data_IF_922990308302
#
_entry.id   IF_922990308302
#
_cell.length_a   1.000
_cell.length_b   1.000
_cell.length_c   1.000
_cell.angle_alpha   90.00
_cell.angle_beta   90.00
_cell.angle_gamma   90.00
#
_symmetry.space_group_name_H-M   'P 1'
#
loop_
_entity.id
_entity.type
_entity.pdbx_description
1 polymer ?
#
# COMPACT_ATOMS: atom_id res chain seq x y z
N UNK A 1 58.00 15.89 -53.35
CA UNK A 1 58.55 15.29 -54.14
C UNK A 1 57.78 14.11 -54.10
N UNK A 2 57.01 13.11 -55.58
CA UNK A 2 55.87 12.44 -55.88
C UNK A 2 57.34 11.06 -55.92
N UNK A 3 55.97 10.26 -55.29
CA UNK A 3 55.76 8.79 -55.93
C UNK A 3 57.11 7.52 -56.00
N UNK A 4 56.95 6.45 -55.47
CA UNK A 4 57.12 5.03 -55.90
C UNK A 4 57.09 4.17 -55.26
N UNK A 5 56.15 2.96 -55.67
CA UNK A 5 56.11 1.32 -55.02
C UNK A 5 57.34 0.67 -56.02
N UNK A 6 57.52 -0.13 -54.84
CA UNK A 6 57.74 -1.71 -55.62
C UNK A 6 58.05 -2.76 -54.49
N UNK A 7 56.98 -3.59 -55.14
CA UNK A 7 57.00 -5.17 -54.19
C UNK A 7 57.72 -6.71 -54.76
N UNK A 8 58.38 -7.28 -54.03
CA UNK A 8 58.94 -8.74 -54.73
C UNK A 8 58.24 -9.46 -53.40
N UNK A 9 57.07 -10.54 -53.64
CA UNK A 9 57.36 -11.65 -53.47
C UNK A 9 59.07 -12.38 -53.39
N UNK A 10 58.34 -13.37 -52.35
CA UNK A 10 57.35 -15.10 -53.10
C UNK A 10 57.20 -16.08 -51.80
N UNK A 11 55.93 -16.66 -51.39
CA UNK A 11 55.37 -18.25 -51.67
C UNK A 11 56.25 -18.66 -51.31
N UNK A 12 55.44 -19.47 -49.83
CA UNK A 12 55.70 -21.17 -50.40
C UNK A 12 53.99 -21.03 -49.13
N UNK A 13 53.24 -21.96 -49.41
CA UNK A 13 51.91 -22.31 -49.34
C UNK A 13 51.70 -24.28 -48.62
N UNK A 14 51.25 -24.52 -47.85
CA UNK A 14 50.73 -25.57 -47.16
C UNK A 14 49.99 -25.72 -45.46
N UNK A 15 48.80 -25.86 -45.67
CA UNK A 15 48.39 -26.77 -43.95
C UNK A 15 48.15 -25.75 -43.07
N UNK A 16 47.22 -25.25 -42.51
CA UNK A 16 45.64 -26.22 -42.51
C UNK A 16 44.95 -25.26 -41.71
N UNK A 17 43.09 -25.41 -41.68
CA UNK A 17 42.34 -25.80 -41.05
C UNK A 17 41.38 -24.67 -40.63
N UNK A 18 40.47 -24.12 -41.38
CA UNK A 18 39.13 -23.96 -40.58
C UNK A 18 38.28 -23.45 -39.74
N UNK A 19 37.91 -22.65 -39.86
CA UNK A 19 36.90 -22.89 -39.75
C UNK A 19 36.13 -20.74 -39.69
N UNK A 20 34.82 -20.40 -40.23
CA UNK A 20 34.42 -19.52 -39.81
C UNK A 20 33.40 -19.72 -38.56
N UNK A 21 33.57 -18.43 -37.98
CA UNK A 21 32.64 -18.43 -36.65
C UNK A 21 31.25 -17.11 -37.31
N UNK A 22 30.46 -18.60 -37.41
CA UNK A 22 28.90 -18.09 -37.25
C UNK A 22 28.30 -17.81 -36.02
N UNK A 23 28.23 -16.43 -35.82
CA UNK A 23 27.75 -16.09 -34.45
C UNK A 23 26.08 -17.44 -34.31
N UNK A 24 26.08 -18.08 -33.47
CA UNK A 24 24.96 -18.99 -33.40
C UNK A 24 24.15 -18.26 -32.24
N UNK A 25 23.24 -17.68 -32.91
CA UNK A 25 21.92 -16.91 -32.15
C UNK A 25 21.99 -18.52 -31.26
N UNK A 26 21.86 -18.35 -29.65
CA UNK A 26 21.29 -19.33 -28.93
C UNK A 26 20.00 -18.63 -28.40
N UNK A 27 18.90 -19.02 -29.02
CA UNK A 27 17.63 -18.63 -28.82
C UNK A 27 17.08 -20.05 -27.47
N UNK A 28 17.45 -19.32 -26.43
CA UNK A 28 16.66 -20.50 -25.34
C UNK A 28 15.43 -19.71 -25.47
N UNK A 29 14.09 -20.52 -26.18
CA UNK A 29 13.35 -21.21 -26.04
C UNK A 29 12.91 -21.51 -24.73
N UNK A 30 12.87 -20.53 -23.68
CA UNK A 30 11.97 -21.35 -22.26
C UNK A 30 10.83 -21.06 -22.74
N UNK A 31 10.12 -22.65 -23.27
CA UNK A 31 9.10 -22.86 -23.22
C UNK A 31 8.55 -22.90 -21.68
N UNK A 32 7.93 -21.84 -21.59
CA UNK A 32 6.93 -21.43 -20.52
C UNK A 32 6.04 -22.10 -20.80
N UNK A 33 5.86 -23.97 -20.59
CA UNK A 33 4.64 -24.36 -20.24
C UNK A 33 4.24 -23.47 -19.18
N UNK A 34 3.52 -22.48 -19.47
CA UNK A 34 2.78 -21.60 -18.33
C UNK A 34 1.54 -22.48 -17.96
N UNK A 35 1.61 -23.38 -17.02
CA UNK A 35 0.86 -23.79 -15.94
C UNK A 35 0.21 -22.83 -15.87
N UNK A 36 -0.81 -22.19 -16.38
CA UNK A 36 -1.99 -21.70 -15.51
C UNK A 36 -2.25 -22.24 -14.52
N UNK A 37 -1.39 -21.82 -12.93
CA UNK A 37 -2.17 -21.95 -12.33
C UNK A 37 -3.54 -21.07 -12.03
N UNK A 38 -4.73 -22.21 -12.12
CA UNK A 38 -5.90 -21.12 -12.23
C UNK A 38 -5.63 -20.90 -10.23
N UNK A 39 -5.81 -19.67 -10.11
CA UNK A 39 -6.21 -19.16 -8.57
C UNK A 39 -7.33 -20.05 -8.12
N UNK A 40 -7.36 -20.56 -6.81
CA UNK A 40 -8.87 -20.65 -6.50
C UNK A 40 -9.70 -19.71 -6.44
N UNK A 41 -10.89 -19.57 -7.10
CA UNK A 41 -11.85 -18.59 -6.32
C UNK A 41 -11.47 -18.27 -4.88
N UNK A 42 -11.57 -17.29 -4.31
CA UNK A 42 -11.96 -16.79 -3.18
C UNK A 42 -13.01 -17.93 -2.39
N UNK A 43 -13.08 -18.23 -1.25
CA UNK A 43 -13.80 -19.42 -0.38
C UNK A 43 -14.14 -18.77 0.77
N UNK A 44 -15.51 -18.39 1.45
CA UNK A 44 -15.73 -18.07 2.59
C UNK A 44 -15.63 -19.37 3.44
N UNK A 45 -15.25 -18.56 4.57
CA UNK A 45 -15.49 -19.57 6.24
C UNK A 45 -16.41 -19.65 6.68
N UNK A 46 -17.32 -19.29 6.21
CA UNK A 46 -19.03 -19.42 6.99
C UNK A 46 -19.59 -19.88 6.11
N UNK A 47 -21.19 -20.46 6.28
CA UNK A 47 -21.81 -20.67 5.35
C UNK A 47 -23.20 -19.77 4.84
N UNK A 48 -23.12 -18.83 5.54
CA UNK A 48 -24.13 -17.42 5.76
C UNK A 48 -23.79 -16.46 4.78
N UNK A 49 -22.43 -16.49 4.45
CA UNK A 49 -21.38 -15.69 3.46
C UNK A 49 -21.41 -16.13 1.94
N UNK A 50 -21.99 -15.57 1.24
CA UNK A 50 -21.79 -15.69 -0.06
C UNK A 50 -20.59 -15.60 -1.11
N UNK A 51 -20.17 -15.59 -1.78
CA UNK A 51 -19.27 -15.00 -2.49
C UNK A 51 -19.49 -15.58 -4.50
N UNK A 52 -19.41 -14.19 -5.30
CA UNK A 52 -19.41 -14.41 -6.35
C UNK A 52 -18.43 -13.30 -7.37
N UNK A 53 -17.84 -14.13 -8.60
CA UNK A 53 -17.05 -12.80 -9.13
C UNK A 53 -18.00 -11.85 -10.09
N UNK A 54 -17.69 -10.24 -10.02
CA UNK A 54 -18.63 -9.94 -10.67
C UNK A 54 -17.95 -9.33 -12.08
N UNK A 55 -16.69 -8.93 -12.06
CA UNK A 55 -15.74 -8.70 -13.66
C UNK A 55 -14.22 -8.76 -13.28
N UNK A 56 -13.60 -9.49 -14.52
CA UNK A 56 -12.38 -10.17 -14.56
C UNK A 56 -11.67 -8.23 -15.18
N UNK A 57 -10.88 -7.36 -14.67
CA UNK A 57 -10.89 -6.49 -14.88
C UNK A 57 -9.17 -5.33 -16.08
N UNK A 58 -8.96 -7.13 -16.51
CA UNK A 58 -8.01 -6.69 -17.42
C UNK A 58 -7.80 -6.15 -18.69
N UNK A 59 -6.62 -5.34 -19.40
CA UNK A 59 -5.89 -6.38 -19.75
C UNK A 59 -4.49 -4.98 -19.81
N UNK A 60 -4.23 -3.98 -19.66
CA UNK A 60 -2.97 -2.81 -19.88
C UNK A 60 -2.45 -2.63 -18.69
N UNK A 61 -3.37 -2.39 -17.66
CA UNK A 61 -2.78 -1.47 -16.46
C UNK A 61 -3.60 -2.33 -14.89
N UNK A 62 -2.55 -2.14 -14.02
CA UNK A 62 -3.16 -2.93 -13.06
C UNK A 62 -4.27 -1.62 -12.24
N UNK A 63 -5.59 -2.45 -11.80
CA UNK A 63 -6.45 -2.01 -10.77
C UNK A 63 -5.46 -1.64 -9.25
N UNK A 64 -6.06 -0.34 -9.00
CA UNK A 64 -5.46 -0.21 -7.36
C UNK A 64 -6.49 0.44 -6.59
N UNK A 65 -7.76 0.89 -6.61
CA UNK A 65 -8.56 1.12 -6.18
C UNK A 65 -9.95 0.94 -6.40
N UNK A 66 -10.89 0.68 -5.24
CA UNK A 66 -12.52 0.87 -5.56
C UNK A 66 -13.45 1.46 -5.04
N UNK A 67 -14.15 2.42 -5.25
CA UNK A 67 -14.82 3.70 -4.66
C UNK A 67 -15.98 3.29 -4.89
N UNK A 68 -17.06 3.96 -4.10
CA UNK A 68 -18.74 4.33 -4.71
C UNK A 68 -18.83 5.60 -4.87
N UNK A 69 -19.75 5.87 -5.35
CA UNK A 69 -20.25 7.73 -5.31
C UNK A 69 -21.59 7.32 -4.15
N UNK A 70 -20.98 8.09 -3.07
CA UNK A 70 -22.02 8.00 -1.73
C UNK A 70 -23.58 8.10 -1.79
N UNK A 71 -23.65 9.39 -3.61
CA UNK A 71 -25.02 9.68 -3.45
C UNK A 71 -25.96 8.79 -4.15
N UNK A 72 -25.71 7.50 -4.58
CA UNK A 72 -26.08 6.83 -5.42
C UNK A 72 -25.77 5.20 -5.77
N UNK A 73 -24.52 4.69 -4.58
CA UNK A 73 -23.95 3.79 -4.61
C UNK A 73 -23.47 3.29 -6.21
N UNK A 74 -23.35 4.13 -6.89
CA UNK A 74 -22.77 3.81 -8.18
C UNK A 74 -20.89 3.37 -7.86
N UNK A 75 -20.68 2.22 -8.11
CA UNK A 75 -19.32 2.00 -8.17
C UNK A 75 -17.99 1.92 -9.18
N UNK A 76 -16.87 2.99 -8.81
CA UNK A 76 -16.01 2.96 -9.56
C UNK A 76 -14.55 1.93 -9.18
N UNK A 77 -13.87 1.36 -9.88
CA UNK A 77 -12.20 1.18 -9.99
C UNK A 77 -11.30 2.17 -10.61
N UNK A 78 -10.04 2.70 -10.00
CA UNK A 78 -9.03 3.24 -10.65
C UNK A 78 -8.26 1.97 -11.19
N UNK A 79 -7.51 2.82 -11.94
CA UNK A 79 -6.08 1.82 -12.86
C UNK A 79 -5.10 2.78 -12.64
N UNK A 80 -3.79 2.18 -12.49
CA UNK A 80 -2.64 2.96 -12.56
C UNK A 80 -2.32 3.55 -13.37
N UNK A 81 -2.75 3.33 -15.02
CA UNK A 81 -2.70 4.38 -15.57
C UNK A 81 -3.40 5.67 -15.81
N UNK A 82 -4.36 5.75 -14.70
CA UNK A 82 -5.42 7.07 -14.83
C UNK A 82 -6.55 6.59 -14.98
N UNK A 83 -6.37 5.18 -15.41
CA UNK A 83 -8.46 4.85 -16.15
C UNK A 83 -8.74 4.64 -14.81
N UNK A 84 -10.61 5.57 -15.21
CA UNK A 84 -11.40 5.52 -14.41
C UNK A 84 -12.78 4.61 -14.96
N UNK A 85 -13.27 2.97 -14.12
CA UNK A 85 -13.85 2.79 -15.08
C UNK A 85 -15.18 2.65 -14.07
N UNK A 86 -16.54 3.10 -14.29
CA UNK A 86 -17.77 2.70 -13.96
C UNK A 86 -18.18 0.89 -14.05
N UNK A 87 -18.51 0.47 -12.59
CA UNK A 87 -18.87 -1.13 -12.74
C UNK A 87 -20.77 -1.02 -12.55
N UNK A 88 -20.78 -1.59 -13.82
CA UNK A 88 -22.31 -2.03 -13.66
C UNK A 88 -22.33 -3.54 -12.84
N UNK A 89 -23.19 -3.38 -11.89
CA UNK A 89 -23.38 -4.62 -10.98
C UNK A 89 -24.35 -5.73 -11.87
N UNK A 90 -25.43 -5.05 -11.88
CA UNK A 90 -26.41 -5.66 -12.62
C UNK A 90 -26.10 -6.67 -14.05
N UNK A 91 -25.48 -6.32 -14.65
CA UNK A 91 -24.60 -6.53 -15.78
C UNK A 91 -23.20 -7.18 -15.50
N UNK A 92 -22.81 -7.13 -15.08
CA UNK A 92 -21.24 -7.79 -14.40
C UNK A 92 -20.25 -6.67 -15.53
N UNK A 93 -20.83 -5.73 -15.75
CA UNK A 93 -19.70 -4.86 -17.47
C UNK A 93 -19.08 -3.64 -16.57
N UNK A 94 -18.08 -3.30 -17.54
CA UNK A 94 -17.08 -2.15 -16.91
C UNK A 94 -17.64 -0.85 -18.33
N UNK A 95 -17.27 0.29 -17.74
CA UNK A 95 -17.73 0.96 -18.94
C UNK A 95 -16.17 2.01 -18.23
N UNK A 96 -15.07 2.64 -19.59
CA UNK A 96 -14.43 3.69 -19.28
C UNK A 96 -15.15 4.74 -19.13
N UNK A 97 -15.24 6.06 -17.96
CA UNK A 97 -15.54 7.13 -17.73
C UNK A 97 -14.12 8.52 -17.30
N UNK A 98 -13.70 7.67 -17.24
CA UNK A 98 -12.07 9.04 -17.37
C UNK A 98 -10.92 8.42 -17.22
N UNK A 99 -9.67 9.68 -18.03
CA UNK A 99 -8.71 8.90 -18.37
C UNK A 99 -7.75 10.00 -18.35
N UNK A 100 -6.41 10.05 -18.42
CA UNK A 100 -5.25 10.51 -18.53
C UNK A 100 -5.41 12.14 -19.43
N UNK A 101 -6.51 12.39 -20.58
CA UNK A 101 -7.00 12.97 -21.36
C UNK A 101 -7.80 13.79 -20.34
N UNK A 102 -8.48 13.32 -19.67
CA UNK A 102 -9.28 14.11 -18.78
C UNK A 102 -8.76 15.14 -17.64
N UNK A 103 -8.17 14.36 -16.80
CA UNK A 103 -7.79 14.42 -15.33
C UNK A 103 -6.41 15.11 -15.57
N UNK A 104 -5.68 14.74 -16.21
CA UNK A 104 -3.60 14.49 -16.77
C UNK A 104 -2.91 14.53 -15.92
N UNK A 105 -3.25 13.04 -15.26
CA UNK A 105 -3.09 12.28 -13.89
C UNK A 105 -2.46 11.15 -14.49
N UNK A 106 -1.03 10.70 -14.01
CA UNK A 106 -0.27 9.23 -14.32
C UNK A 106 0.04 8.53 -12.89
N UNK A 107 0.28 6.65 -13.10
CA UNK A 107 1.00 6.69 -11.95
C UNK A 107 -0.19 6.67 -10.69
N UNK A 108 -1.14 6.50 -10.85
CA UNK A 108 -2.48 7.05 -9.68
C UNK A 108 -2.45 5.94 -8.93
N UNK A 109 -2.46 6.34 -7.99
CA UNK A 109 -2.51 5.47 -6.57
C UNK A 109 -3.71 5.61 -5.40
N UNK A 110 -4.48 6.63 -5.53
CA UNK A 110 -5.46 6.88 -4.51
C UNK A 110 -6.81 7.55 -5.59
N UNK A 111 -7.94 7.37 -5.22
CA UNK A 111 -9.46 7.69 -5.02
C UNK A 111 -10.09 8.33 -4.05
N UNK A 112 -11.09 9.35 -4.08
CA UNK A 112 -12.06 9.11 -3.17
C UNK A 112 -13.25 10.24 -3.83
N UNK A 113 -14.44 9.21 -3.47
CA UNK A 113 -15.75 10.72 -3.78
C UNK A 113 -15.68 11.16 -2.71
N UNK A 114 -16.28 12.37 -2.53
CA UNK A 114 -17.15 12.95 -1.49
C UNK A 114 -18.71 13.36 -1.65
N UNK A 115 -19.08 13.86 -0.47
CA UNK A 115 -20.55 13.60 -0.20
C UNK A 115 -21.17 14.32 -1.77
N UNK A 116 -20.58 15.78 -1.83
CA UNK A 116 -21.23 16.02 -3.25
C UNK A 116 -21.07 15.37 -4.42
N UNK A 117 -20.26 14.15 -4.55
CA UNK A 117 -19.56 13.52 -5.52
C UNK A 117 -18.54 13.96 -6.04
N UNK A 118 -17.93 14.80 -5.96
CA UNK A 118 -16.14 15.64 -5.86
C UNK A 118 -15.84 14.33 -6.30
N UNK A 119 -14.82 13.54 -7.57
CA UNK A 119 -14.03 13.09 -7.52
C UNK A 119 -12.53 13.43 -7.35
N UNK A 120 -11.66 12.88 -6.10
CA UNK A 120 -10.37 13.23 -5.92
C UNK A 120 -9.50 12.53 -5.80
N UNK A 121 -8.47 12.56 -7.08
CA UNK A 121 -7.25 11.75 -7.40
C UNK A 121 -6.13 11.89 -7.29
N UNK A 122 -5.23 11.05 -7.11
CA UNK A 122 -3.46 10.90 -6.43
C UNK A 122 -2.18 10.15 -7.54
N UNK A 123 -1.94 11.06 -7.56
CA UNK A 123 -0.83 10.54 -8.66
C UNK A 123 0.58 10.83 -8.44
N UNK A 124 1.02 9.98 -8.55
CA UNK A 124 2.57 10.32 -8.31
C UNK A 124 3.96 10.85 -9.84
N UNK A 125 3.93 11.57 -10.17
CA UNK A 125 5.22 11.96 -11.31
C UNK A 125 6.15 11.86 -10.86
N UNK A 126 7.29 11.02 -11.69
CA UNK A 126 8.55 10.93 -11.72
C UNK A 126 9.25 12.39 -12.34
N UNK A 127 10.20 12.62 -11.58
CA UNK A 127 10.85 14.02 -12.03
C UNK A 127 12.27 13.65 -11.95
N UNK A 128 13.90 14.29 -12.85
CA UNK A 128 14.58 14.29 -12.90
C UNK A 128 15.66 13.92 -11.69
N UNK A 129 16.59 13.38 -11.89
CA UNK A 129 17.31 13.19 -11.08
C UNK A 129 16.72 12.21 -9.54
N UNK A 130 16.07 11.09 -10.37
CA UNK A 130 15.24 9.90 -9.30
C UNK A 130 14.42 11.00 -8.40
N UNK A 131 13.91 11.67 -8.67
CA UNK A 131 12.97 12.49 -8.36
C UNK A 131 11.67 12.04 -8.39
N UNK A 132 10.70 12.32 -7.34
CA UNK A 132 9.02 12.23 -7.40
C UNK A 132 8.17 13.62 -6.89
N UNK A 133 7.15 13.92 -7.24
CA UNK A 133 6.15 14.91 -7.08
C UNK A 133 4.35 14.31 -7.12
N UNK A 134 4.23 14.75 -6.02
CA UNK A 134 2.16 14.40 -5.88
C UNK A 134 1.97 15.50 -6.81
N UNK A 135 0.38 15.15 -7.87
CA UNK A 135 -0.13 15.70 -7.96
C UNK A 135 -1.73 14.69 -7.26
N UNK A 136 -1.97 16.18 -7.53
CA UNK A 136 -4.13 16.07 -6.53
C UNK A 136 -4.92 16.70 -7.24
N UNK A 137 -5.81 16.38 -7.70
CA UNK A 137 -6.89 17.19 -8.65
C UNK A 137 -8.01 16.38 -8.31
N UNK A 138 -8.73 17.29 -8.80
CA UNK A 138 -10.63 17.37 -8.37
C UNK A 138 -11.31 17.63 -9.82
N UNK A 139 -12.24 16.51 -9.89
CA UNK A 139 -13.22 16.21 -10.72
C UNK A 139 -14.71 16.85 -10.02
N UNK A 140 -15.22 17.91 -10.13
CA UNK A 140 -16.21 18.44 -9.89
C UNK A 140 -17.11 18.62 -10.88
N UNK A 141 -18.72 18.18 -10.55
CA UNK A 141 -19.75 18.40 -11.38
C UNK A 141 -20.41 19.34 -11.44
N UNK A 142 -20.32 19.90 -12.92
CA UNK A 142 -21.16 20.94 -13.34
C UNK A 142 -22.47 20.86 -12.83
N UNK A 143 -23.36 21.71 -12.63
CA UNK A 143 -24.85 21.42 -12.10
C UNK A 143 -25.32 21.75 -13.60
N UNK A 144 -25.46 22.75 -14.08
CA UNK A 144 -25.94 23.01 -15.82
C UNK A 144 -25.40 21.73 -16.66
N UNK A 145 -24.69 21.05 -16.70
CA UNK A 145 -24.06 19.77 -17.98
C UNK A 145 -24.38 18.53 -17.19
N UNK A 146 -24.37 18.19 -16.06
CA UNK A 146 -23.91 17.17 -15.40
C UNK A 146 -22.41 16.23 -15.76
N UNK A 147 -21.40 16.99 -16.29
CA UNK A 147 -20.11 16.80 -16.91
C UNK A 147 -19.25 16.87 -15.63
N UNK A 148 -18.05 16.25 -15.32
CA UNK A 148 -17.14 16.63 -14.47
C UNK A 148 -16.10 17.21 -15.22
N UNK A 149 -15.82 18.79 -14.68
CA UNK A 149 -14.97 19.86 -14.62
C UNK A 149 -13.45 18.75 -13.90
N UNK A 150 -12.72 18.77 -14.44
CA UNK A 150 -11.51 18.35 -13.62
C UNK A 150 -10.35 19.73 -13.49
N UNK A 151 -9.55 19.80 -12.20
CA UNK A 151 -9.03 21.19 -11.53
C UNK A 151 -7.77 20.39 -10.66
N UNK A 152 -6.51 21.17 -10.70
CA UNK A 152 -5.25 20.92 -9.69
C UNK A 152 -6.12 21.43 -8.08
N UNK A 153 -6.15 20.33 -7.32
CA UNK A 153 -6.61 20.56 -5.83
C UNK A 153 -4.69 21.37 -5.15
N UNK A 154 -3.95 20.56 -5.09
CA UNK A 154 -2.54 20.60 -5.11
C UNK A 154 -1.45 19.84 -5.78
N UNK A 155 -0.20 20.13 -5.57
CA UNK A 155 1.18 19.91 -6.21
C UNK A 155 1.77 20.04 -5.12
N UNK A 156 2.93 18.63 -4.78
CA UNK A 156 4.28 18.74 -4.25
C UNK A 156 5.16 19.36 -4.75
N UNK A 157 6.09 19.86 -3.98
CA UNK A 157 7.29 19.71 -4.67
C UNK A 157 8.13 18.96 -4.68
N UNK A 158 9.27 18.92 -6.10
CA UNK A 158 9.57 17.65 -6.07
C UNK A 158 10.75 16.88 -4.88
N UNK A 159 10.20 15.83 -4.79
CA UNK A 159 11.78 15.28 -3.61
C UNK A 159 11.69 13.67 -3.44
N UNK A 160 13.24 13.23 -3.36
CA UNK A 160 14.41 12.22 -4.12
C UNK A 160 13.59 10.94 -3.36
N UNK A 161 13.49 10.20 -4.43
CA UNK A 161 12.95 8.70 -3.89
C UNK A 161 14.73 8.31 -3.31
N UNK A 162 14.40 6.75 -2.67
CA UNK A 162 15.30 5.86 -2.19
C UNK A 162 15.68 5.24 -3.25
N UNK A 163 14.72 5.05 -4.53
CA UNK A 163 15.37 3.79 -5.54
C UNK A 163 15.29 2.76 -4.82
N UNK A 164 14.82 2.42 -4.31
CA UNK A 164 14.41 1.19 -3.26
C UNK A 164 12.75 0.74 -3.38
N UNK A 165 12.35 -0.63 -2.88
CA UNK A 165 10.70 -1.05 -2.97
C UNK A 165 9.86 -0.24 -1.89
N UNK A 166 10.53 0.93 -1.20
CA UNK A 166 10.12 1.42 0.44
C UNK A 166 9.78 2.45 -0.29
N UNK A 167 9.82 3.09 -1.72
CA UNK A 167 9.21 4.47 -1.87
C UNK A 167 8.05 4.66 -1.99
N UNK A 168 6.53 4.74 -0.84
CA UNK A 168 5.23 4.19 -0.96
C UNK A 168 4.69 6.13 -1.16
N UNK A 169 5.15 6.76 -1.52
CA UNK A 169 4.73 7.95 -1.94
C UNK A 169 3.47 8.23 -1.43
N UNK A 170 3.14 8.97 -2.04
CA UNK A 170 1.56 9.83 -1.78
C UNK A 170 0.47 8.66 -2.56
N UNK A 171 -0.70 8.01 -1.64
CA UNK A 171 -1.41 6.79 -1.80
C UNK A 171 -2.88 7.32 -1.33
N UNK A 172 -3.09 6.53 -0.85
CA UNK A 172 -4.25 6.71 0.04
C UNK A 172 -4.96 7.55 0.85
N UNK A 173 -6.46 7.83 0.20
CA UNK A 173 -6.75 8.89 0.87
C UNK A 173 -7.94 8.86 0.70
N UNK A 174 -9.13 9.84 1.67
CA UNK A 174 -10.38 9.93 2.23
C UNK A 174 -10.50 11.06 2.36
N UNK A 175 -12.40 11.16 1.96
CA UNK A 175 -12.94 12.64 2.24
C UNK A 175 -13.70 12.72 3.50
N UNK A 176 -13.11 13.82 4.04
CA UNK A 176 -14.13 13.89 5.50
C UNK A 176 -15.33 13.63 5.04
N UNK A 177 -15.96 13.21 6.66
CA UNK A 177 -17.69 13.10 6.03
C UNK A 177 -18.58 14.45 5.52
N UNK A 178 -18.24 15.43 6.58
CA UNK A 178 -18.77 16.52 6.24
C UNK A 178 -18.01 17.81 4.72
N UNK A 179 -17.32 16.84 4.06
CA UNK A 179 -16.87 17.29 2.57
C UNK A 179 -16.11 18.25 2.89
N UNK A 180 -15.43 18.61 3.59
CA UNK A 180 -14.52 19.98 3.81
C UNK A 180 -12.65 19.27 3.59
N UNK A 181 -12.63 18.72 3.81
CA UNK A 181 -11.39 18.15 4.03
C UNK A 181 -11.39 16.69 2.69
N UNK A 182 -9.97 16.96 2.32
CA UNK A 182 -9.06 15.08 2.68
C UNK A 182 -8.01 15.17 3.10
N UNK A 183 -8.04 13.39 3.43
CA UNK A 183 -6.95 13.16 4.09
C UNK A 183 -5.98 12.08 3.23
N UNK A 184 -4.92 12.33 3.33
CA UNK A 184 -4.23 12.09 2.09
C UNK A 184 -2.60 11.06 2.69
N UNK A 185 -2.44 9.84 2.82
CA UNK A 185 -0.85 9.24 3.23
C UNK A 185 0.03 9.67 2.05
N UNK A 186 0.91 10.66 3.11
CA UNK A 186 2.44 10.35 2.32
C UNK A 186 3.58 9.60 3.23
N UNK A 187 3.05 8.85 2.35
CA UNK A 187 3.99 7.62 3.17
C UNK A 187 5.99 7.84 3.11
N UNK A 188 6.46 6.60 3.65
CA UNK A 188 7.69 7.07 3.89
C UNK A 188 8.52 6.76 2.58
N UNK A 189 10.10 7.05 2.79
CA UNK A 189 10.65 6.79 1.50
C UNK A 189 11.27 5.90 1.67
N UNK A 190 11.41 5.26 3.26
CA UNK A 190 12.92 4.47 3.61
C UNK A 190 11.79 2.98 4.37
N UNK A 191 12.73 1.98 4.53
CA UNK A 191 12.11 1.05 5.12
C UNK A 191 11.72 0.90 6.39
N UNK A 192 12.53 1.15 7.07
CA UNK A 192 12.65 1.88 8.54
C UNK A 192 13.55 3.02 9.36
N UNK A 193 13.75 4.25 8.32
CA UNK A 193 14.25 5.17 8.75
C UNK A 193 15.90 4.99 8.28
N UNK A 194 16.72 4.16 7.50
CA UNK A 194 17.63 4.40 7.45
C UNK A 194 18.18 5.27 6.57
N UNK A 195 19.14 5.02 6.01
CA UNK A 195 20.00 6.05 5.28
C UNK A 195 19.98 5.05 3.80
N UNK A 196 19.05 6.28 2.52
CA UNK A 196 19.11 5.85 1.58
C UNK A 196 19.32 6.31 0.64
N UNK A 197 20.72 6.37 -0.31
CA UNK A 197 21.34 6.76 -1.63
C UNK A 197 20.15 6.38 -2.90
N UNK A 198 19.51 7.00 -3.70
CA UNK A 198 18.98 6.23 -5.17
C UNK A 198 20.74 6.55 -6.12
N UNK A 199 20.99 5.68 -5.57
CA UNK A 199 21.89 5.14 -6.79
C UNK A 199 23.64 6.34 -7.02
N UNK A 200 24.20 6.79 -5.51
CA UNK A 200 24.89 8.29 -5.40
C UNK A 200 24.25 9.25 -4.93
N UNK A 201 23.12 9.47 -6.38
CA UNK A 201 22.47 10.44 -5.33
C UNK A 201 21.49 10.73 -4.32
N UNK A 202 21.88 11.89 -3.57
CA UNK A 202 21.18 12.27 -2.00
C UNK A 202 21.94 11.44 -1.26
N UNK A 203 23.05 11.51 -1.20
CA UNK A 203 23.78 10.49 -0.22
C UNK A 203 22.96 10.57 1.75
N UNK A 204 23.49 10.06 1.97
CA UNK A 204 23.13 10.55 3.96
C UNK A 204 21.60 10.78 3.90
N UNK A 205 20.63 10.68 2.73
CA UNK A 205 18.91 11.03 2.96
C UNK A 205 18.57 9.59 3.54
N UNK A 206 17.34 10.16 4.68
CA UNK A 206 16.47 9.75 5.59
C UNK A 206 15.28 9.64 4.43
N UNK A 207 14.05 10.31 6.00
CA UNK A 207 13.02 10.65 5.50
C UNK A 207 13.40 12.37 4.87
N UNK A 208 12.21 13.27 4.39
CA UNK A 208 12.37 14.39 3.91
C UNK A 208 10.86 14.68 4.26
N UNK A 209 10.48 16.49 3.85
CA UNK A 209 10.03 16.70 4.74
C UNK A 209 8.32 16.71 4.47
N UNK A 210 8.15 16.15 3.38
CA UNK A 210 7.09 15.34 2.79
C UNK A 210 6.72 14.49 3.35
N UNK A 211 7.79 13.25 3.80
CA UNK A 211 7.12 11.96 3.94
C UNK A 211 7.00 11.36 5.19
N UNK A 212 6.68 10.51 5.30
CA UNK A 212 6.13 9.96 6.65
C UNK A 212 5.02 10.67 7.56
N UNK A 213 3.97 11.17 6.75
CA UNK A 213 2.84 11.68 7.24
C UNK A 213 1.56 11.15 6.17
N UNK A 214 0.20 11.84 7.59
CA UNK A 214 -0.50 12.27 6.84
C UNK A 214 -0.85 13.73 6.52
N UNK A 215 -1.13 14.03 5.32
CA UNK A 215 -1.63 15.66 5.23
C UNK A 215 -3.00 15.55 5.14
N UNK A 216 -3.56 16.51 5.39
CA UNK A 216 -4.83 16.95 5.27
C UNK A 216 -5.18 18.58 4.38
N UNK A 217 -5.70 18.69 3.42
CA UNK A 217 -6.25 19.74 2.04
C UNK A 217 -7.91 20.15 2.11
N UNK A 218 -7.94 20.81 2.51
CA UNK A 218 -9.54 21.87 2.25
C UNK A 218 -9.86 21.47 1.20
N UNK A 219 -10.94 20.93 0.51
CA UNK A 219 -11.23 20.71 -0.55
C UNK A 219 -12.11 21.59 -1.33
N UNK A 220 -12.39 22.97 -0.73
CA UNK A 220 -12.33 24.03 -1.62
C UNK A 220 -10.84 24.64 -1.86
N UNK A 221 -9.97 24.29 -1.88
CA UNK A 221 -8.83 25.02 -2.04
C UNK A 221 -8.23 24.57 -3.85
N UNK A 222 -7.61 25.68 -4.30
CA UNK A 222 -7.14 25.59 -5.73
C UNK A 222 -5.69 25.53 -5.69
N UNK A 223 -5.25 24.69 -6.80
CA UNK A 223 -3.67 24.87 -6.85
C UNK A 223 -2.62 25.25 -5.85
N UNK A 224 -2.36 24.46 -4.82
CA UNK A 224 -1.79 24.46 -3.71
C UNK A 224 -0.78 23.80 -3.67
N UNK A 225 0.39 24.29 -2.97
CA UNK A 225 1.99 24.10 -3.23
C UNK A 225 2.12 23.72 -1.77
N UNK A 226 2.54 22.03 -1.95
CA UNK A 226 3.08 21.38 -0.91
C UNK A 226 4.55 21.22 -0.51
N UNK A 227 5.18 22.31 0.42
CA UNK A 227 6.70 22.52 0.13
C UNK A 227 7.01 21.11 1.07
N UNK A 228 8.49 20.98 -0.17
CA UNK A 228 9.01 19.61 0.55
C UNK A 228 9.37 20.06 2.16
N UNK A 229 9.19 20.73 3.26
CA UNK A 229 9.54 21.69 4.43
C UNK A 229 8.49 20.83 5.32
N UNK A 230 8.99 20.15 6.51
CA UNK A 230 8.14 19.96 7.59
C UNK A 230 7.42 20.70 8.16
N UNK A 231 8.03 21.96 8.91
CA UNK A 231 8.28 22.98 9.47
C UNK A 231 6.78 24.11 8.89
N UNK A 232 7.20 24.28 7.16
CA UNK A 232 5.87 25.06 6.29
C UNK A 232 4.87 24.30 6.26
N UNK A 233 5.17 22.99 6.12
CA UNK A 233 3.76 22.04 5.89
C UNK A 233 2.54 22.12 7.26
N UNK A 234 3.52 22.37 8.44
CA UNK A 234 2.85 22.47 9.55
C UNK A 234 1.99 23.82 9.61
N UNK A 235 2.99 24.93 9.67
CA UNK A 235 2.92 25.89 9.86
C UNK A 235 1.37 26.38 8.88
N UNK A 236 1.33 25.82 7.53
CA UNK A 236 -0.08 26.18 6.55
C UNK A 236 -1.00 25.37 6.69
N UNK A 237 -1.08 24.36 8.23
CA UNK A 237 -1.65 23.46 8.84
C UNK A 237 -2.47 22.22 7.77
N UNK A 238 -1.44 21.73 7.06
CA UNK A 238 -1.85 20.73 6.22
C UNK A 238 -0.83 19.44 6.77
N UNK A 239 -0.55 19.18 7.49
CA UNK A 239 0.06 18.06 8.39
C UNK A 239 -1.04 17.73 10.08
N UNK A 240 -1.55 16.66 8.91
CA UNK A 240 -2.73 16.06 10.06
C UNK A 240 -1.92 15.09 11.01
N UNK A 241 -1.60 14.07 10.89
CA UNK A 241 -0.94 13.07 11.80
C UNK A 241 0.65 12.89 11.22
N UNK A 242 1.82 12.81 11.91
CA UNK A 242 3.27 12.20 11.17
C UNK A 242 3.24 10.60 12.33
N UNK A 243 4.86 10.65 11.77
CA UNK A 243 5.27 9.25 11.74
C UNK A 243 4.76 7.75 11.39
N UNK A 244 4.00 8.37 10.33
CA UNK A 244 3.39 7.31 9.28
C UNK A 244 4.75 6.40 8.53
N UNK A 245 4.41 5.00 8.06
CA UNK A 245 5.22 4.57 7.24
C UNK A 245 4.62 4.67 5.73
N UNK A 246 3.59 3.83 5.75
CA UNK A 246 2.34 3.33 4.88
C UNK A 246 1.05 3.08 5.07
N UNK A 247 0.70 3.87 5.40
CA UNK A 247 -0.70 3.57 5.92
C UNK A 247 -1.72 3.72 4.06
N UNK A 248 -1.43 2.78 3.87
CA UNK A 248 -2.29 2.64 2.23
C UNK A 248 -3.65 2.84 2.52
N UNK A 249 -4.83 2.45 2.96
CA UNK A 249 -6.17 2.48 3.42
C UNK A 249 -6.35 2.99 4.51
N UNK A 250 -7.18 3.95 4.56
CA UNK A 250 -7.85 5.05 5.65
C UNK A 250 -9.81 4.74 5.36
N UNK A 251 -10.35 5.01 6.61
CA UNK A 251 -11.80 5.09 6.67
C UNK A 251 -12.12 5.75 7.49
N UNK A 252 -13.38 6.10 7.69
CA UNK A 252 -13.81 7.23 8.33
C UNK A 252 -14.76 5.84 9.03
N UNK A 253 -14.87 5.23 10.54
CA UNK A 253 -15.86 4.42 11.27
C UNK A 253 -17.41 5.48 11.51
N UNK A 254 -18.12 4.56 11.70
CA UNK A 254 -19.73 5.42 11.46
C UNK A 254 -20.19 6.24 13.10
N UNK A 255 -19.19 6.15 14.00
CA UNK A 255 -18.83 6.84 14.75
C UNK A 255 -18.11 8.39 14.85
N UNK A 256 -17.39 8.50 13.25
CA UNK A 256 -16.75 9.27 12.86
C UNK A 256 -15.22 9.57 13.14
N UNK A 257 -14.61 8.72 13.76
CA UNK A 257 -13.36 8.11 13.82
C UNK A 257 -12.42 8.00 12.89
N UNK A 258 -11.49 8.24 12.34
CA UNK A 258 -10.59 7.93 11.71
C UNK A 258 -9.43 6.81 11.45
N UNK A 259 -9.60 6.01 10.80
CA UNK A 259 -8.94 4.67 10.76
C UNK A 259 -7.54 4.87 9.70
N UNK A 260 -6.59 4.01 9.85
CA UNK A 260 -5.35 3.54 8.37
C UNK A 260 -5.19 2.35 9.09
N UNK A 261 -4.91 1.43 8.04
CA UNK A 261 -4.03 0.38 7.68
C UNK A 261 -2.85 0.67 7.12
N UNK A 262 -1.95 0.18 8.25
CA UNK A 262 -0.41 0.79 8.00
C UNK A 262 0.48 -0.71 8.19
N UNK A 263 1.28 -0.11 6.57
CA UNK A 263 2.10 -1.42 6.36
C UNK A 263 3.34 -1.20 6.99
N UNK A 264 3.86 -2.48 7.61
CA UNK A 264 5.52 -2.82 8.45
C UNK A 264 6.00 -2.65 7.60
N UNK A 265 7.61 -2.58 8.13
CA UNK A 265 8.85 -3.01 7.21
C UNK A 265 9.32 -4.60 7.24
N UNK A 266 10.37 -4.79 6.38
CA UNK A 266 11.10 -5.94 6.33
C UNK A 266 11.41 -6.95 7.42
N UNK A 267 11.85 -6.23 8.84
CA UNK A 267 12.53 -6.80 10.01
C UNK A 267 10.29 -7.58 10.58
N UNK A 268 10.69 -8.27 10.90
CA UNK A 268 9.05 -9.10 11.50
C UNK A 268 8.34 -8.12 12.45
N UNK A 269 8.00 -6.90 12.69
CA UNK A 269 7.64 -5.99 13.80
C UNK A 269 5.97 -6.36 12.82
N UNK A 270 4.53 -5.98 13.87
CA UNK A 270 3.18 -6.00 13.81
C UNK A 270 2.98 -4.87 12.36
N UNK A 271 2.08 -5.47 11.67
CA UNK A 271 1.50 -4.39 10.58
C UNK A 271 0.39 -3.61 12.08
N UNK A 272 -0.05 -2.55 11.78
CA UNK A 272 -0.97 -1.31 12.16
C UNK A 272 -2.06 -1.21 11.96
N UNK A 273 -2.90 -1.18 12.86
CA UNK A 273 -3.92 -0.67 12.51
C UNK A 273 -4.21 0.73 13.95
N UNK A 274 -4.73 1.99 13.00
CA UNK A 274 -4.30 3.28 13.95
C UNK A 274 -5.80 3.95 14.02
N UNK A 275 -5.89 4.47 15.24
CA UNK A 275 -6.82 5.45 15.28
C UNK A 275 -6.11 6.96 15.01
N UNK A 276 -6.12 7.42 13.70
CA UNK A 276 -5.65 8.77 13.25
C UNK A 276 -6.18 9.75 14.01
N UNK A 277 -5.36 10.60 14.23
CA UNK A 277 -6.08 11.85 14.71
C UNK A 277 -5.17 13.13 15.07
N UNK A 278 -5.61 14.17 15.05
CA UNK A 278 -4.71 15.26 14.25
C UNK A 278 -3.67 15.45 15.74
N UNK A 279 -2.52 16.02 15.12
CA UNK A 279 -1.21 16.00 16.36
C UNK A 279 -0.59 15.16 16.79
N UNK A 280 -0.91 13.87 16.25
CA UNK A 280 -0.55 12.71 17.08
C UNK A 280 0.55 12.21 16.25
N UNK A 281 1.76 11.50 16.44
CA UNK A 281 2.83 10.80 16.00
C UNK A 281 2.87 9.78 16.37
N UNK A 282 2.68 8.52 15.28
CA UNK A 282 2.37 7.05 15.31
C UNK A 282 3.82 6.46 15.43
N UNK A 283 4.80 6.83 15.08
CA UNK A 283 6.01 6.27 15.70
C UNK A 283 7.14 6.34 14.94
N UNK A 284 6.95 5.81 13.68
CA UNK A 284 7.76 5.58 12.33
C UNK A 284 9.14 7.14 12.51
N UNK A 285 10.19 6.49 12.24
CA UNK A 285 10.90 5.15 12.14
C UNK A 285 11.36 4.73 13.47
N UNK A 286 11.14 5.39 14.59
CA UNK A 286 11.46 5.15 15.92
C UNK A 286 10.58 3.82 16.71
N UNK A 287 9.83 3.76 16.38
CA UNK A 287 8.93 2.70 16.50
C UNK A 287 7.38 2.18 15.34
N UNK A 288 7.88 1.17 15.75
CA UNK A 288 7.00 0.38 14.58
C UNK A 288 6.54 -0.63 15.00
N UNK A 289 4.79 -1.09 14.73
CA UNK A 289 4.60 -2.75 15.18
C UNK A 289 4.77 -2.44 16.59
N UNK A 290 4.23 -1.20 17.92
CA UNK A 290 4.42 -1.64 18.88
C UNK A 290 6.35 -1.62 19.48
N UNK A 291 6.84 -2.15 18.73
CA UNK A 291 7.99 -1.99 19.37
C UNK A 291 9.34 -1.20 18.73
N UNK A 292 10.37 -1.07 19.69
CA UNK A 292 11.40 0.37 19.16
C UNK A 292 11.92 -0.55 18.17
N UNK A 293 12.42 0.70 17.01
CA UNK A 293 13.25 -0.11 15.76
C UNK A 293 14.75 -0.14 16.57
N UNK A 294 15.60 -1.07 16.17
CA UNK A 294 16.41 -1.33 16.92
C UNK A 294 17.87 -0.72 16.40
N UNK A 295 17.55 0.17 15.18
CA UNK A 295 18.94 0.57 14.52
C UNK A 295 19.07 1.96 15.04
N UNK A 296 18.21 2.42 15.83
CA UNK A 296 18.25 3.98 16.83
C UNK A 296 18.96 3.25 18.03
N UNK A 297 19.96 2.28 18.62
CA UNK A 297 20.55 2.22 19.68
C UNK A 297 21.89 1.88 18.86
N UNK A 298 22.95 2.68 19.92
CA UNK A 298 24.36 2.26 19.46
C UNK A 298 24.85 1.06 19.48
N UNK A 299 24.62 0.09 20.00
CA UNK A 299 24.73 -2.06 20.64
C UNK A 299 24.27 -2.29 19.63
N UNK A 300 22.89 -2.12 19.01
CA UNK A 300 22.05 -2.51 17.67
C UNK A 300 23.41 -3.82 16.46
N UNK A 301 23.28 -4.76 16.92
CA UNK A 301 24.15 -6.12 16.07
C UNK A 301 23.21 -6.95 15.03
N UNK A 302 22.90 -6.52 13.47
CA UNK A 302 21.51 -7.23 12.98
C UNK A 302 21.58 -8.78 12.65
N UNK A 303 23.43 -9.16 13.43
CA UNK A 303 23.88 -10.70 13.17
C UNK A 303 23.24 -11.63 13.96
N UNK A 304 22.69 -10.91 15.53
CA UNK A 304 21.55 -11.33 16.44
C UNK A 304 20.29 -11.06 16.38
N UNK A 305 19.84 -10.16 15.64
CA UNK A 305 18.46 -9.75 15.40
C UNK A 305 17.45 -11.14 14.70
N UNK A 306 17.21 -12.07 15.67
CA UNK A 306 16.03 -12.94 15.08
C UNK A 306 14.95 -12.76 14.64
N UNK A 307 14.70 -10.95 14.62
CA UNK A 307 13.29 -10.91 13.39
C UNK A 307 13.75 -10.20 11.92
N UNK A 308 15.18 -9.93 11.50
CA UNK A 308 15.63 -10.31 10.50
C UNK A 308 14.92 -11.83 9.58
N UNK A 309 14.19 -11.91 8.43
CA UNK A 309 14.03 -12.99 7.87
C UNK A 309 14.75 -12.67 6.06
N UNK A 310 15.84 -13.62 6.36
CA UNK A 310 16.74 -13.62 4.54
C UNK A 310 16.23 -13.53 3.62
N UNK A 311 14.70 -13.68 3.32
CA UNK A 311 13.86 -13.87 2.63
C UNK A 311 13.56 -11.95 1.67
N UNK A 312 13.84 -11.14 2.85
CA UNK A 312 13.26 -9.48 2.20
C UNK A 312 14.52 -9.11 1.73
N UNK A 313 14.19 -7.91 1.33
CA UNK A 313 14.92 -7.15 0.58
C UNK A 313 15.86 -6.14 1.45
N UNK A 314 15.27 -5.39 2.14
CA UNK A 314 16.69 -4.71 2.71
C UNK A 314 17.58 -5.81 3.83
N UNK A 315 16.79 -6.93 4.31
CA UNK A 315 17.95 -7.57 4.75
C UNK A 315 18.59 -8.40 4.01
N UNK A 316 18.24 -8.24 2.67
CA UNK A 316 19.28 -9.34 1.83
C UNK A 316 20.16 -8.36 1.70
N UNK A 317 19.64 -6.99 1.12
CA UNK A 317 20.93 -5.79 0.86
C UNK A 317 21.45 -4.98 1.96
N UNK A 318 21.53 -5.82 3.24
CA UNK A 318 22.02 -5.49 4.42
C UNK A 318 22.02 -3.81 4.94
N UNK A 319 20.57 -3.33 4.56
CA UNK A 319 19.71 -1.96 5.08
C UNK A 319 19.95 -1.67 6.45
N UNK A 320 19.95 -3.01 7.34
CA UNK A 320 19.77 -3.17 8.87
C UNK A 320 21.41 -3.29 9.00
N UNK A 321 21.86 -2.18 9.72
CA UNK A 321 22.53 -2.00 10.00
C UNK A 321 23.16 -0.84 11.75
N UNK A 322 24.40 -1.41 12.16
CA UNK A 322 24.79 -0.11 13.56
C UNK A 322 24.87 1.08 12.90
N UNK A 323 23.27 2.38 13.11
CA UNK A 323 23.86 3.31 12.94
C UNK A 323 24.16 4.73 13.56
N UNK A 324 25.32 4.96 13.90
CA UNK A 324 25.60 5.69 15.24
C UNK A 324 24.92 7.15 14.82
N UNK A 325 24.98 7.67 13.59
CA UNK A 325 23.90 8.61 12.77
C UNK A 325 22.24 8.70 13.10
N UNK A 326 21.91 7.48 13.79
CA UNK A 326 20.43 7.35 13.40
C UNK A 326 19.75 8.96 14.26
N UNK A 327 18.93 9.34 13.77
CA UNK A 327 17.98 9.97 14.20
C UNK A 327 17.64 9.96 15.80
N UNK A 328 17.79 11.07 17.08
CA UNK A 328 17.34 10.98 18.06
C UNK A 328 15.61 10.92 18.08
N UNK A 329 15.48 9.86 19.26
CA UNK A 329 14.07 10.08 19.52
C UNK A 329 13.11 11.59 19.66
N UNK A 330 12.16 12.19 19.24
CA UNK A 330 12.01 12.84 20.04
C UNK A 330 11.21 12.77 21.28
N UNK A 331 11.34 13.96 21.62
CA UNK A 331 10.63 14.42 23.07
C UNK A 331 9.10 14.51 22.58
N UNK A 332 8.61 13.75 22.60
CA UNK A 332 6.94 13.39 22.39
C UNK A 332 6.47 11.98 22.77
N UNK A 333 5.14 12.31 22.98
CA UNK A 333 4.91 10.84 23.29
C UNK A 333 4.18 10.28 21.83
N UNK A 334 4.67 9.47 21.45
CA UNK A 334 3.96 8.30 20.11
C UNK A 334 2.82 7.61 21.03
N UNK A 335 2.15 7.43 19.76
CA UNK A 335 0.66 6.73 19.90
C UNK A 335 0.92 5.42 19.28
N UNK A 336 0.47 4.52 20.39
CA UNK A 336 0.65 3.18 19.73
C UNK A 336 -0.65 2.61 19.09
N UNK A 337 -0.67 1.60 18.39
CA UNK A 337 -1.16 0.94 17.10
C UNK A 337 -2.76 0.48 18.39
N UNK A 338 -3.28 -0.46 17.38
CA UNK A 338 -4.58 -0.83 18.34
C UNK A 338 -4.00 -2.50 18.97
N UNK A 339 -4.32 -2.95 19.47
CA UNK A 339 -4.13 -4.03 19.95
C UNK A 339 -5.20 -5.24 19.89
N UNK A 340 -4.61 -6.34 19.15
CA UNK A 340 -5.51 -7.39 18.67
C UNK A 340 -5.30 -8.63 19.54
N UNK A 341 -6.56 -8.60 19.90
CA UNK A 341 -6.77 -10.09 21.16
C UNK A 341 -7.13 -11.43 19.88
N UNK A 342 -7.18 -11.25 18.61
CA UNK A 342 -7.21 -13.16 17.95
C UNK A 342 -8.93 -12.98 17.83
N UNK A 343 -9.28 -14.39 17.41
CA UNK A 343 -8.19 -14.88 17.26
C UNK A 343 -7.14 -14.96 16.64
N UNK A 344 -7.49 -14.28 14.83
CA UNK A 344 -6.69 -14.84 13.71
C UNK A 344 -5.84 -12.92 13.95
N UNK A 345 -4.52 -13.39 12.44
CA UNK A 345 -3.91 -12.18 12.47
C UNK A 345 -3.13 -11.94 13.55
N UNK A 346 -2.61 -13.24 14.02
CA UNK A 346 -1.92 -12.64 15.91
C UNK A 346 -1.00 -13.20 15.74
N UNK A 347 -0.65 -14.13 15.21
CA UNK A 347 1.15 -15.09 14.72
C UNK A 347 2.35 -13.78 15.25
N UNK A 348 3.27 -14.15 15.93
CA UNK A 348 4.31 -13.12 16.08
C UNK A 348 5.88 -14.00 16.10
N UNK A 349 6.98 -13.58 15.58
CA UNK A 349 8.02 -14.42 15.65
C UNK A 349 8.61 -13.65 17.14
N UNK A 350 8.74 -14.19 17.90
CA UNK A 350 9.59 -14.01 19.04
C UNK A 350 11.03 -13.31 19.63
N UNK A 351 10.93 -12.22 19.59
CA UNK A 351 12.81 -11.75 19.73
C UNK A 351 13.83 -12.20 20.27
N UNK A 352 13.23 -13.00 21.70
CA UNK A 352 14.26 -13.79 22.90
C UNK A 352 14.82 -15.39 21.86
N UNK A 353 14.04 -16.00 20.90
CA UNK A 353 14.25 -17.31 20.99
C UNK A 353 13.52 -17.16 19.51
N UNK A 354 13.35 -16.69 18.62
CA UNK A 354 13.11 -16.30 17.34
C UNK A 354 11.92 -17.43 16.89
N UNK A 355 10.81 -18.11 17.73
CA UNK A 355 9.92 -18.84 17.81
C UNK A 355 8.57 -18.04 17.29
N UNK A 356 7.81 -18.51 16.50
CA UNK A 356 6.09 -18.14 16.12
C UNK A 356 5.49 -18.46 17.05
N UNK A 357 5.02 -17.80 17.58
CA UNK A 357 3.65 -17.93 18.53
C UNK A 357 2.67 -16.92 18.36
N UNK A 358 1.41 -17.49 18.51
CA UNK A 358 -0.01 -16.97 18.28
C UNK A 358 -0.16 -16.51 19.35
N UNK A 359 -0.54 -15.13 19.57
CA UNK A 359 -0.60 -14.03 21.18
C UNK A 359 -1.68 -14.63 21.48
N UNK A 360 -3.03 -15.03 20.93
CA UNK A 360 -4.40 -15.12 21.70
C UNK A 360 -4.20 -16.24 22.29
N UNK A 361 -4.01 -16.99 21.35
CA UNK A 361 -3.39 -18.53 21.93
C UNK A 361 -2.73 -18.74 23.28
N UNK A 362 -1.88 -17.88 23.41
CA UNK A 362 -1.14 -17.50 24.94
C UNK A 362 -1.91 -16.40 26.02
N UNK A 363 -3.17 -15.87 25.05
CA UNK A 363 -3.80 -15.32 26.25
C UNK A 363 -3.05 -13.91 26.52
N UNK A 364 -2.77 -13.08 25.33
CA UNK A 364 -1.89 -12.02 24.71
C UNK A 364 -2.49 -10.96 23.77
N UNK A 365 -2.56 -10.21 23.51
CA UNK A 365 -2.63 -9.24 22.56
C UNK A 365 -1.22 -9.08 21.41
N UNK A 366 -1.32 -9.04 20.10
CA UNK A 366 -0.63 -8.51 19.40
C UNK A 366 -0.74 -6.95 18.77
N UNK A 367 0.34 -6.37 18.86
CA UNK A 367 0.19 -4.34 18.70
C UNK A 367 -0.85 -4.34 17.88
N UNK A 368 -1.11 -5.24 16.28
CA UNK A 368 -2.60 -4.88 15.14
C UNK A 368 -2.55 -6.73 14.77
N UNK A 369 -1.65 -6.39 13.65
CA UNK A 369 -1.70 -7.90 13.05
C UNK A 369 -0.18 -8.01 12.60
N UNK A 370 -0.47 -9.91 12.45
CA UNK A 370 1.15 -10.82 12.02
C UNK A 370 1.74 -9.75 10.95
N UNK A 371 2.96 -9.68 10.91
CA UNK A 371 4.07 -9.14 9.99
C UNK A 371 3.32 -9.70 8.47
N UNK A 372 4.00 -8.67 7.96
CA UNK A 372 4.17 -8.95 6.30
C UNK A 372 2.83 -9.03 5.97
N UNK A 373 1.53 -9.14 6.88
CA UNK A 373 0.22 -9.16 5.89
C UNK A 373 0.11 -8.36 4.98
N UNK A 374 0.48 -6.96 5.01
CA UNK A 374 0.31 -6.15 4.19
C UNK A 374 -1.52 -5.33 4.48
N UNK A 375 -1.71 -5.14 5.53
CA UNK A 375 -3.08 -4.51 5.10
C UNK A 375 -3.93 -3.79 4.47
N UNK A 376 -4.73 -3.98 3.71
CA UNK A 376 -5.58 -2.98 2.70
C UNK A 376 -6.77 -2.69 2.92
N UNK A 377 -7.65 -1.92 1.86
CA UNK A 377 -8.89 -2.02 1.80
C UNK A 377 -9.64 -1.64 3.21
N UNK A 378 -9.43 -0.80 3.79
CA UNK A 378 -9.90 -0.91 5.14
C UNK A 378 -11.45 -0.01 4.83
N UNK A 379 -12.65 -1.00 5.33
CA UNK A 379 -13.89 -0.66 4.99
C UNK A 379 -14.57 -0.62 6.30
N UNK A 380 -15.84 -0.28 6.59
CA UNK A 380 -17.04 -0.03 7.52
C UNK A 380 -18.22 -0.36 7.00
N UNK A 381 -19.12 -0.45 7.93
CA UNK A 381 -20.59 -0.79 7.52
C UNK A 381 -21.59 0.32 8.04
N UNK A 382 -20.95 1.45 7.50
CA UNK A 382 -21.54 3.10 7.74
C UNK A 382 -23.06 3.01 7.75
N UNK A 383 -23.55 1.99 7.29
CA UNK A 383 -25.30 2.00 7.34
C UNK A 383 -26.12 1.37 8.24
N UNK A 384 -25.13 0.26 8.67
CA UNK A 384 -25.36 -0.37 9.83
C UNK A 384 -26.38 -1.35 9.06
N UNK A 385 -26.12 -1.62 7.90
CA UNK A 385 -26.96 -2.83 6.79
C UNK A 385 -26.79 -4.19 7.72
N UNK A 386 -25.73 -4.38 7.88
CA UNK A 386 -25.24 -6.05 8.09
C UNK A 386 -25.98 -6.53 9.63
N UNK A 387 -26.09 -8.02 9.42
CA UNK A 387 -26.71 -8.43 10.70
C UNK A 387 -26.39 -8.15 12.18
N UNK A 388 -26.56 -8.84 13.08
CA UNK A 388 -26.06 -7.66 14.59
C UNK A 388 -24.70 -7.96 14.86
N UNK A 389 -24.20 -9.01 14.44
CA UNK A 389 -22.76 -9.25 14.36
C UNK A 389 -21.64 -8.24 13.67
N UNK A 390 -22.07 -8.21 13.07
CA UNK A 390 -20.95 -7.25 11.88
C UNK A 390 -21.64 -5.93 11.73
N UNK A 391 -22.37 -5.42 12.40
CA UNK A 391 -23.60 -4.39 11.94
C UNK A 391 -22.33 -3.11 12.61
N UNK A 392 -21.92 -2.23 11.95
CA UNK A 392 -21.02 -0.95 12.12
C UNK A 392 -19.63 -1.43 12.26
N UNK A 393 -19.14 -2.41 12.16
CA UNK A 393 -17.85 -2.56 12.01
C UNK A 393 -16.83 -2.59 11.32
N UNK A 394 -15.75 -3.21 10.97
CA UNK A 394 -14.53 -2.75 9.84
C UNK A 394 -14.70 -4.17 9.31
N UNK A 395 -14.01 -3.18 8.23
CA UNK A 395 -13.02 -5.01 7.76
C UNK A 395 -11.82 -4.89 6.84
N UNK A 396 -10.87 -5.65 7.08
CA UNK A 396 -9.70 -5.10 5.90
C UNK A 396 -9.17 -5.99 5.41
N UNK A 397 -8.50 -6.12 4.16
CA UNK A 397 -7.91 -6.84 3.75
C UNK A 397 -6.43 -7.21 3.90
N UNK A 398 -5.87 -8.62 3.01
CA UNK A 398 -4.38 -8.78 3.86
C UNK A 398 -3.71 -9.18 2.27
N UNK A 399 -2.79 -8.30 1.34
CA UNK A 399 -2.29 -8.40 0.56
C UNK A 399 -1.36 -9.35 0.06
N UNK A 400 -0.63 -9.74 1.19
CA UNK A 400 0.32 -10.32 0.97
C UNK A 400 0.27 -12.13 0.87
N UNK A 401 0.76 -12.68 -0.01
CA UNK A 401 0.27 -14.18 -0.13
C UNK A 401 1.28 -14.91 1.51
N UNK A 402 0.90 -16.09 2.29
CA UNK A 402 1.51 -16.32 2.95
C UNK A 402 1.50 -17.78 3.44
N UNK A 403 1.99 -17.89 4.76
CA UNK A 403 2.33 -19.55 4.62
C UNK A 403 1.46 -19.95 5.97
N UNK A 404 0.25 -20.93 6.10
CA UNK A 404 -0.87 -21.26 6.96
C UNK A 404 -0.02 -22.22 7.76
N UNK A 405 1.17 -23.06 7.57
CA UNK A 405 1.51 -23.66 8.64
C UNK A 405 2.97 -23.77 9.12
N UNK A 406 3.48 -22.43 8.22
CA UNK A 406 5.14 -22.40 8.09
C UNK A 406 5.63 -21.39 7.91
N UNK A 407 6.74 -21.47 7.39
CA UNK A 407 7.55 -19.57 7.32
C UNK A 407 8.32 -19.76 5.39
N UNK A 408 7.71 -20.70 4.94
CA UNK A 408 8.52 -20.92 3.61
C UNK A 408 8.67 -19.78 2.82
N UNK A 409 7.74 -18.92 2.48
CA UNK A 409 7.85 -17.35 2.16
C UNK A 409 8.00 -16.40 2.84
N UNK A 410 8.07 -15.31 2.09
CA UNK A 410 8.76 -14.02 2.55
C UNK A 410 7.59 -13.19 3.50
N UNK A 411 6.22 -13.56 3.44
CA UNK A 411 5.05 -13.36 3.66
C UNK A 411 4.95 -13.49 5.34
N UNK A 412 3.68 -13.51 5.35
CA UNK A 412 3.04 -13.70 7.11
C UNK A 412 3.26 -15.35 7.18
N UNK A 413 3.85 -16.01 8.49
CA UNK A 413 4.07 -17.15 8.69
C UNK A 413 2.98 -17.42 9.94
N UNK A 414 2.78 -18.57 9.32
CA UNK A 414 1.39 -19.63 10.32
C UNK A 414 0.32 -19.12 10.13
N UNK A 415 0.50 -18.05 8.99
CA UNK A 415 -0.95 -17.34 8.64
C UNK A 415 -0.91 -17.13 7.19
N UNK A 416 -2.28 -17.74 6.42
CA UNK A 416 -2.45 -17.72 5.00
C UNK A 416 -2.62 -16.54 4.40
N UNK A 417 -2.60 -15.33 5.23
CA UNK A 417 -3.52 -14.04 4.69
C UNK A 417 -4.30 -14.28 3.63
N UNK A 418 -4.03 -13.23 2.69
CA UNK A 418 -5.18 -13.18 1.19
C UNK A 418 -6.29 -13.87 1.42
N UNK A 419 -6.82 -12.37 2.56
CA UNK A 419 -8.15 -12.85 2.79
C UNK A 419 -9.09 -11.46 3.37
N UNK A 420 -9.90 -11.15 3.81
CA UNK A 420 -10.70 -10.70 4.22
C UNK A 420 -11.15 -10.59 6.05
N UNK A 421 -10.43 -9.98 6.88
CA UNK A 421 -10.70 -9.83 8.11
C UNK A 421 -12.04 -9.17 8.63
N UNK A 422 -12.81 -9.37 9.66
CA UNK A 422 -14.05 -8.33 10.36
C UNK A 422 -13.30 -8.09 11.42
N UNK A 423 -13.19 -6.64 11.57
CA UNK A 423 -12.45 -6.06 12.66
C UNK A 423 -13.65 -5.88 13.99
N UNK A 424 -13.73 -6.60 14.77
CA UNK A 424 -14.75 -5.94 16.31
C UNK A 424 -13.83 -5.12 17.07
N UNK A 425 -14.07 -3.75 17.02
CA UNK A 425 -13.75 -2.74 17.86
C UNK A 425 -14.16 -2.60 19.00
N UNK A 426 -13.86 -2.18 20.21
CA UNK A 426 -14.44 -1.73 21.51
C UNK A 426 -13.63 -0.81 21.53
N UNK A 427 -14.03 0.47 21.97
CA UNK A 427 -13.33 1.80 22.43
C UNK A 427 -12.76 1.56 23.66
N UNK A 428 -11.92 2.01 23.88
CA UNK A 428 -10.77 2.07 25.34
C UNK A 428 -11.18 3.64 25.56
N UNK A 429 -11.78 4.10 26.25
CA UNK A 429 -12.30 5.00 26.81
C UNK A 429 -12.06 6.62 25.49
N UNK A 430 -10.89 7.33 25.97
CA UNK A 430 -10.61 8.20 24.92
C UNK A 430 -9.21 8.29 24.44
N UNK A 431 -8.69 6.73 24.92
CA UNK A 431 -7.40 6.93 24.33
C UNK A 431 -6.83 6.07 23.43
N UNK A 432 -7.50 4.77 23.16
CA UNK A 432 -7.15 3.85 21.94
C UNK A 432 -8.83 2.85 22.17
N UNK A 433 -8.53 1.97 21.27
CA UNK A 433 -9.41 0.28 20.91
C UNK A 433 -8.52 -0.28 21.25
N UNK A 434 -9.33 -1.40 21.42
CA UNK A 434 -9.35 -2.85 21.12
C UNK A 434 -10.23 -3.50 20.02
N UNK A 435 -9.28 -4.55 19.60
CA UNK A 435 -9.83 -5.52 18.30
C UNK A 435 -10.06 -6.44 18.75
N UNK A 436 -10.74 -7.35 18.26
CA UNK A 436 -10.74 -8.82 18.05
C UNK A 436 -11.34 -9.04 16.08
N UNK A 437 -9.80 -9.50 15.80
CA UNK A 437 -10.06 -10.12 14.17
C UNK A 437 -10.32 -11.40 13.40
N UNK A 438 -10.94 -11.68 13.05
CA UNK A 438 -11.55 -12.71 12.61
C UNK A 438 -11.42 -13.03 11.28
N UNK A 439 -10.75 -14.37 10.49
CA UNK A 439 -10.92 -14.17 9.08
C UNK A 439 -12.42 -14.33 8.76
N UNK A 440 -12.89 -14.31 7.33
CA UNK A 440 -14.16 -14.82 7.34
C UNK A 440 -14.35 -15.09 5.73
N UNK A 441 -12.80 -14.61 4.93
CA UNK A 441 -12.97 -15.19 3.37
C UNK A 441 -11.11 -15.44 3.29
N UNK A 442 -11.22 -16.59 2.87
CA UNK A 442 -9.96 -16.74 2.47
C UNK A 442 -9.74 -16.57 0.52
N UNK A 443 -8.29 -16.80 0.36
CA UNK A 443 -7.83 -17.34 -0.77
C UNK A 443 -7.82 -16.23 -1.61
N UNK A 444 -8.45 -15.01 -1.53
CA UNK A 444 -8.05 -13.66 -3.03
C UNK A 444 -6.69 -13.85 -2.92
N UNK A 445 -6.77 -13.25 -4.51
CA UNK A 445 -5.15 -13.10 -5.02
C UNK A 445 -4.87 -11.79 -5.47
N UNK A 446 -3.85 -11.39 -4.07
CA UNK A 446 -3.44 -10.10 -3.74
C UNK A 446 -4.81 -9.16 -3.63
N UNK A 447 -5.44 -9.55 -2.64
CA UNK A 447 -6.81 -8.24 -2.58
C UNK A 447 -5.99 -6.97 -2.10
N UNK A 448 -6.12 -5.78 -3.26
CA UNK A 448 -5.86 -4.62 -2.63
C UNK A 448 -6.48 -3.59 -2.38
N UNK A 449 -8.02 -3.82 -2.60
CA UNK A 449 -9.12 -2.60 -2.32
C UNK A 449 -10.83 -2.80 -2.45
N UNK A 450 -11.31 -2.64 -1.43
CA UNK A 450 -12.74 -2.72 -0.97
C UNK A 450 -13.22 -1.58 -0.59
N UNK A 451 -14.97 -2.05 -1.05
CA UNK A 451 -15.85 -0.90 -0.60
C UNK A 451 -17.20 -1.93 -0.44
N UNK A 452 -18.12 -0.89 0.58
CA UNK A 452 -19.70 -1.46 0.98
C UNK A 452 -20.38 -0.51 0.07
N UNK A 453 -21.40 -1.71 -0.65
CA UNK A 453 -22.85 -1.05 -0.44
C UNK A 453 -23.63 -2.22 0.43
N UNK A 454 -24.68 -1.32 1.06
CA UNK A 454 -25.86 -2.81 1.88
C UNK A 454 -24.74 -3.41 2.50
N UNK A 455 -25.07 -4.44 2.52
CA UNK A 455 -24.52 -5.60 3.23
C UNK A 455 -23.27 -6.20 2.18
N UNK A 456 -23.16 -5.83 1.51
CA UNK A 456 -22.22 -6.28 -0.06
C UNK A 456 -20.20 -5.66 0.69
N UNK A 457 -19.77 -6.45 0.66
CA UNK A 457 -18.07 -5.80 -0.05
C UNK A 457 -17.98 -6.26 -1.08
N UNK A 458 -17.40 -5.42 -1.59
CA UNK A 458 -16.83 -5.63 -3.01
C UNK A 458 -15.29 -5.21 -2.73
N UNK A 459 -14.51 -6.76 -3.31
CA UNK A 459 -13.26 -6.83 -3.06
C UNK A 459 -12.13 -6.64 -4.37
N UNK A 460 -11.76 -6.02 -4.46
CA UNK A 460 -10.79 -5.66 -5.89
C UNK A 460 -9.82 -6.33 -5.75
N UNK A 461 -9.04 -7.24 -6.41
CA UNK A 461 -7.68 -7.80 -6.64
C UNK A 461 -6.71 -6.86 -7.78
N UNK A 462 -5.71 -7.03 -7.45
CA UNK A 462 -3.96 -6.45 -8.17
C UNK A 462 -3.57 -7.86 -8.60
N UNK A 463 -3.94 -9.12 -7.89
CA UNK A 463 -3.21 -10.21 -8.68
C UNK A 463 -3.77 -10.94 -9.77
N UNK A 464 -3.95 -11.96 -9.86
CA UNK A 464 -4.33 -13.39 -10.68
C UNK A 464 -5.41 -12.51 -11.81
N UNK A 465 -6.53 -12.55 -11.91
CA UNK A 465 -7.65 -11.53 -13.09
C UNK A 465 -8.07 -10.07 -12.80
N UNK A 466 -7.36 -10.07 -11.81
CA UNK A 466 -7.89 -8.42 -11.04
C UNK A 466 -9.12 -8.26 -10.87
N UNK A 467 -10.08 -9.67 -10.48
CA UNK A 467 -11.18 -9.63 -10.24
C UNK A 467 -11.99 -8.52 -9.28
N UNK A 468 -12.97 -8.15 -9.80
CA UNK A 468 -13.83 -7.79 -8.18
C UNK A 468 -14.39 -8.56 -7.87
N UNK A 469 -14.55 -8.85 -7.03
CA UNK A 469 -15.73 -10.01 -6.24
C UNK A 469 -16.55 -9.44 -5.16
N UNK A 470 -18.13 -9.95 -4.73
CA UNK A 470 -19.31 -9.15 -4.33
C UNK A 470 -19.04 -10.69 -2.94
N UNK A 471 -18.43 -10.15 -1.94
CA UNK A 471 -19.24 -10.53 -0.53
C UNK A 471 -19.98 -10.84 -0.20
N UNK A 472 -20.65 -10.99 0.13
CA UNK A 472 -22.33 -11.15 0.87
C UNK A 472 -22.41 -11.33 1.96
N UNK A 473 -22.51 -10.17 2.81
CA UNK A 473 -22.24 -11.05 4.42
C UNK A 473 -24.23 -10.45 5.15
N UNK A 474 -24.36 -11.58 6.08
CA UNK A 474 -25.66 -11.38 6.49
C UNK A 474 -26.75 -10.22 7.08
N UNK A 475 -27.58 -10.01 6.33
CA UNK A 475 -28.15 -8.75 6.42
C UNK A 475 -28.86 -8.80 7.81
N UNK A 476 -28.99 -7.89 8.15
CA UNK A 476 -30.17 -7.26 9.40
C UNK A 476 -30.98 -7.63 9.83
#
# INVERSE_FOLDING_TARGET
MNIAKCKSTNKFTIKGWFFWFKTLLLTILLLNYGTTVVNAAPEALRSDIKIRNIVNTKSISPSVRIVKDPRNNTLYYLKRNGEIYRVNLASSTTTLVYSFNDHKVSETQGIAIGPNGTIYLIGNGNVANDQTKAIIVKGVINTNTGQRIWSVLAKSAAYPKSKTAYDHRFNGVVVSLDGNYIYINSGSRTDHGEVQTAGGLYPNTREVGLTACIIRLPTNGQNLFLANNRATLKSAGYIFAEGIRNTYDMAFAPNGDLFGAENGPDRDMSEELNWLRQGFHYGFPWRIGGTDNPQQYPNYNPANDRLLNPKFGAVTKGYYYNDPTFPPKPNITLTEPIPNFGPDADNYRDPQNGQIKDASFLGQSLSTFTTHRSPLGLVFDTQGAMSPEFNRDGFVLSWTIGDPTGETVAGPFKDASQDLLHLNLTKVGTTNYKLEARRIVQGFSNPIDAEIIGNKIYVLEYGGNQGIWEVTIPAK
#
